data_IF_010342548544
#
_entry.id   IF_010342548544
#
_cell.length_a   1.000
_cell.length_b   1.000
_cell.length_c   1.000
_cell.angle_alpha   90.00
_cell.angle_beta   90.00
_cell.angle_gamma   90.00
#
_symmetry.space_group_name_H-M   'P 1'
#
loop_
_entity.id
_entity.type
_entity.pdbx_description
1 polymer ?
#
# COMPACT_ATOMS: atom_id res chain seq x y z
N UNK A 1 -1.40 -5.49 -23.03
CA UNK A 1 -2.64 -5.64 -22.95
C UNK A 1 -3.52 -5.26 -22.27
N UNK A 2 -4.39 -4.38 -22.82
CA UNK A 2 -5.15 -4.49 -21.92
C UNK A 2 -6.68 -4.83 -21.49
N UNK A 3 -7.08 -5.24 -20.38
CA UNK A 3 -8.92 -5.52 -20.17
C UNK A 3 -9.16 -4.76 -19.71
N UNK A 4 -10.65 -4.76 -19.89
CA UNK A 4 -12.07 -3.60 -19.91
C UNK A 4 -12.35 -3.94 -18.23
N UNK A 5 -11.63 -4.14 -17.32
CA UNK A 5 -11.63 -4.44 -15.60
C UNK A 5 -11.29 -3.21 -15.07
N UNK A 6 -11.76 -3.02 -14.27
CA UNK A 6 -11.76 -2.12 -12.70
C UNK A 6 -11.33 -3.23 -11.89
N UNK A 7 -10.02 -2.42 -11.22
CA UNK A 7 -9.21 -3.10 -9.65
C UNK A 7 -9.08 -2.52 -8.78
N UNK A 8 -9.65 -3.35 -7.33
CA UNK A 8 -9.33 -2.12 -6.49
C UNK A 8 -8.74 -2.89 -4.89
N UNK A 9 -7.42 -2.94 -4.84
CA UNK A 9 -6.92 -3.33 -3.19
C UNK A 9 -7.81 -2.43 -2.08
N UNK A 10 -8.06 -3.12 -1.23
CA UNK A 10 -8.84 -2.25 -0.18
C UNK A 10 -8.02 -3.02 1.29
N UNK A 11 -6.96 -2.16 2.15
CA UNK A 11 -6.87 -2.74 3.37
C UNK A 11 -4.98 -2.38 3.30
N UNK A 12 -4.11 -2.72 3.69
CA UNK A 12 -2.94 -2.44 4.05
C UNK A 12 -1.75 -1.56 3.29
N UNK A 13 -1.39 -1.01 3.45
CA UNK A 13 0.33 -0.56 3.14
C UNK A 13 1.11 -0.64 4.02
N UNK A 14 2.55 -1.36 3.85
CA UNK A 14 3.51 -1.18 4.50
C UNK A 14 5.14 -0.92 3.67
N UNK A 15 5.96 -0.51 4.37
CA UNK A 15 7.18 -0.09 3.77
C UNK A 15 7.58 -1.83 4.19
N UNK A 16 8.66 -1.90 3.80
CA UNK A 16 9.45 -3.34 3.51
C UNK A 16 11.03 -2.49 3.92
N UNK A 17 11.25 -2.32 4.92
CA UNK A 17 12.80 -2.00 5.29
C UNK A 17 13.77 -3.17 4.92
N UNK A 18 14.26 -3.17 3.97
CA UNK A 18 15.75 -4.01 3.63
C UNK A 18 16.90 -3.12 4.16
N UNK A 19 17.51 -3.39 6.22
CA UNK A 19 17.96 -2.49 6.52
C UNK A 19 19.52 -3.31 5.83
N UNK A 20 20.04 -4.50 5.66
CA UNK A 20 21.54 -4.86 5.16
C UNK A 20 22.08 -3.69 3.54
N UNK A 21 20.98 -3.42 3.03
CA UNK A 21 20.83 -2.54 2.04
C UNK A 21 20.60 -0.90 2.04
N UNK A 22 19.51 -0.72 3.32
CA UNK A 22 19.09 0.72 3.91
C UNK A 22 18.13 1.04 2.49
N UNK A 23 17.29 0.17 1.92
CA UNK A 23 16.18 0.65 1.10
C UNK A 23 15.00 -0.11 1.15
N UNK A 24 13.68 0.87 1.40
CA UNK A 24 12.74 0.35 1.45
C UNK A 24 12.02 0.24 0.17
N UNK A 25 10.86 -0.67 0.13
CA UNK A 25 9.89 -1.15 -0.75
C UNK A 25 8.76 -1.00 0.02
N UNK A 26 7.69 -0.40 -1.27
CA UNK A 26 6.50 -0.43 -0.82
C UNK A 26 5.72 -2.16 -0.84
N UNK A 27 4.74 -2.22 0.18
CA UNK A 27 4.54 -3.90 0.33
C UNK A 27 2.78 -3.80 0.74
N UNK A 28 2.31 -4.91 1.34
CA UNK A 28 1.34 -5.18 2.02
C UNK A 28 0.71 -5.93 1.08
N UNK A 29 -0.40 -6.94 0.95
CA UNK A 29 -1.30 -7.40 0.45
C UNK A 29 -2.06 -6.75 -0.56
N UNK A 30 -2.96 -5.55 -0.37
CA UNK A 30 -4.04 -4.52 -0.63
C UNK A 30 -2.74 -3.90 -1.76
N UNK A 31 -1.72 -3.37 -1.50
CA UNK A 31 -0.62 -2.90 -2.49
C UNK A 31 -0.42 -3.03 -3.30
N UNK A 32 0.31 -4.31 -2.89
CA UNK A 32 0.48 -5.30 -4.42
C UNK A 32 -0.80 -5.75 -5.18
N UNK A 33 -1.50 -6.34 -4.63
CA UNK A 33 -2.70 -6.23 -5.43
C UNK A 33 -3.35 -5.20 -6.54
N UNK A 34 -3.00 -4.20 -6.19
CA UNK A 34 -3.39 -2.91 -6.76
C UNK A 34 -2.37 -2.63 -7.96
N UNK A 35 -0.87 -2.75 -7.49
CA UNK A 35 -0.13 -2.21 -8.63
C UNK A 35 0.26 -3.27 -9.50
N UNK A 36 -0.20 -4.94 -9.07
CA UNK A 36 0.08 -5.97 -9.92
C UNK A 36 -1.44 -6.46 -10.91
N UNK A 37 -2.81 -5.52 -10.74
CA UNK A 37 -3.67 -5.70 -11.53
C UNK A 37 -3.56 -4.47 -12.22
N UNK A 38 -2.89 -3.35 -11.76
CA UNK A 38 -2.36 -2.59 -12.84
C UNK A 38 -1.17 -2.79 -13.71
N UNK A 39 -0.12 -3.53 -13.69
CA UNK A 39 0.53 -4.11 -14.56
C UNK A 39 0.11 -4.99 -15.35
N UNK A 40 -0.83 -6.26 -15.24
CA UNK A 40 -1.28 -7.04 -15.96
C UNK A 40 -2.44 -6.47 -16.72
N UNK A 41 -2.44 -4.83 -17.17
CA UNK A 41 -3.18 -4.45 -18.27
C UNK A 41 -4.56 -3.76 -17.44
N UNK A 42 -5.10 -4.14 -16.38
CA UNK A 42 -6.35 -3.50 -15.85
C UNK A 42 -6.77 -2.34 -16.18
N UNK A 43 -7.69 -1.79 -16.68
CA UNK A 43 -8.20 -0.15 -17.47
C UNK A 43 -8.12 0.55 -16.24
N UNK A 44 -8.41 0.59 -14.97
CA UNK A 44 -8.38 1.28 -13.84
C UNK A 44 -7.72 -0.15 -12.90
N UNK A 45 -7.37 1.05 -11.78
CA UNK A 45 -6.56 0.36 -10.41
C UNK A 45 -6.48 0.97 -9.21
N UNK A 46 -6.52 0.81 -8.22
CA UNK A 46 -6.85 1.82 -7.28
C UNK A 46 -6.85 1.34 -5.97
N UNK A 47 -6.48 1.48 -5.29
CA UNK A 47 -5.74 1.74 -3.71
C UNK A 47 -6.95 2.87 -2.68
N UNK A 48 -7.30 1.49 -1.35
CA UNK A 48 -7.90 2.85 -0.19
C UNK A 48 -7.44 1.98 0.92
N UNK A 49 -7.27 2.63 1.57
CA UNK A 49 -6.54 2.33 2.89
C UNK A 49 -6.40 3.49 3.55
N UNK A 50 -5.49 3.80 4.96
CA UNK A 50 -4.37 4.71 5.24
C UNK A 50 -3.51 4.66 5.37
N UNK A 51 -3.02 5.85 5.25
CA UNK A 51 -1.09 6.04 5.55
C UNK A 51 -1.16 6.67 6.69
N UNK A 52 0.21 6.67 7.07
CA UNK A 52 0.78 7.63 8.01
C UNK A 52 0.94 9.01 6.91
N UNK A 53 1.63 10.07 8.13
CA UNK A 53 2.60 10.84 7.28
C UNK A 53 3.96 11.54 7.58
N UNK A 54 5.01 9.97 7.38
CA UNK A 54 5.93 9.90 7.61
C UNK A 54 6.44 9.81 6.01
N UNK A 55 8.19 9.65 6.57
CA UNK A 55 8.82 8.83 4.99
C UNK A 55 8.32 8.00 4.16
N UNK A 56 7.94 6.75 5.63
CA UNK A 56 7.50 5.86 5.03
C UNK A 56 6.30 5.45 3.79
N UNK A 57 4.86 6.39 4.49
CA UNK A 57 3.81 6.85 3.71
C UNK A 57 4.11 7.25 2.34
N UNK A 58 4.98 8.88 2.46
CA UNK A 58 5.64 9.48 1.47
C UNK A 58 6.32 8.26 0.19
N UNK A 59 6.61 7.33 0.82
CA UNK A 59 7.11 6.39 -0.13
C UNK A 59 6.35 5.79 -1.08
N UNK A 60 5.57 5.10 -0.18
CA UNK A 60 4.17 4.43 -0.88
C UNK A 60 3.40 5.02 -2.01
N UNK A 61 3.17 6.36 -1.12
CA UNK A 61 2.64 7.25 -2.20
C UNK A 61 2.70 7.74 -3.26
N UNK A 62 4.29 7.82 -3.21
CA UNK A 62 4.75 8.28 -4.75
C UNK A 62 5.19 6.80 -5.36
N UNK A 63 5.30 5.79 -4.66
CA UNK A 63 5.78 4.81 -5.66
C UNK A 63 4.03 3.98 -6.30
N UNK A 64 2.87 4.19 -5.82
CA UNK A 64 1.38 4.09 -6.26
C UNK A 64 0.76 5.11 -7.43
N UNK A 65 1.56 6.11 -7.19
CA UNK A 65 1.02 7.22 -8.43
C UNK A 65 2.32 7.21 -9.87
N UNK A 66 3.48 6.39 -9.39
CA UNK A 66 4.17 6.60 -10.36
C UNK A 66 3.23 5.14 -11.30
N UNK A 67 2.99 4.18 -10.51
CA UNK A 67 2.63 2.84 -10.88
C UNK A 67 0.97 3.48 -11.72
N UNK A 68 0.08 4.56 -11.67
CA UNK A 68 -0.78 4.79 -12.33
C UNK A 68 -1.97 4.15 -11.57
N UNK A 69 -1.90 4.11 -9.81
CA UNK A 69 -2.63 3.38 -8.97
C UNK A 69 -3.45 4.71 -8.68
N UNK A 70 -5.08 4.96 -8.34
CA UNK A 70 -5.77 6.26 -8.17
C UNK A 70 -5.60 5.54 -6.88
N UNK A 71 -5.64 7.16 -6.20
CA UNK A 71 -5.94 6.83 -4.38
C UNK A 71 -6.51 8.16 -3.89
N UNK A 72 -7.90 7.97 -4.65
CA UNK A 72 -8.77 9.08 -4.42
C UNK A 72 -9.04 9.34 -3.18
N UNK A 73 -10.28 7.86 -2.18
CA UNK A 73 -9.95 7.48 -1.41
C UNK A 73 -9.42 7.13 -0.38
N UNK A 74 -7.61 7.33 -0.42
CA UNK A 74 -6.84 6.96 0.63
C UNK A 74 -7.20 8.18 1.98
N UNK A 75 -7.20 7.72 2.82
CA UNK A 75 -6.94 8.80 4.14
C UNK A 75 -5.46 8.97 4.46
N UNK A 76 -5.07 10.21 5.09
CA UNK A 76 -3.69 10.48 5.37
C UNK A 76 -4.05 10.93 7.03
N UNK A 77 -3.76 10.18 7.98
CA UNK A 77 -3.66 10.21 9.33
C UNK A 77 -1.96 11.02 10.22
N UNK A 78 -2.12 11.49 10.97
CA UNK A 78 -1.25 11.84 12.01
C UNK A 78 0.12 10.68 12.34
N UNK A 79 0.27 9.99 11.91
CA UNK A 79 1.20 9.09 12.32
C UNK A 79 2.04 8.35 11.71
N UNK A 80 2.81 6.96 12.39
CA UNK A 80 3.94 6.67 11.39
C UNK A 80 2.77 5.59 10.36
N UNK A 81 3.29 5.11 9.52
CA UNK A 81 3.07 4.72 8.24
C UNK A 81 3.36 2.76 8.60
N UNK A 82 2.64 1.81 8.55
CA UNK A 82 3.22 0.49 8.75
C UNK A 82 4.43 0.35 7.99
N UNK A 83 5.37 -0.23 8.64
CA UNK A 83 6.51 -1.31 8.14
C UNK A 83 7.01 -2.20 8.89
N UNK A 84 8.06 -2.93 7.91
CA UNK A 84 8.42 -4.10 8.46
C UNK A 84 9.98 -4.29 8.38
N UNK A 85 10.88 -4.72 9.02
CA UNK A 85 12.12 -4.94 9.10
C UNK A 85 12.56 -6.12 8.47
N UNK A 86 13.34 -6.00 7.38
CA UNK A 86 13.69 -7.51 6.73
C UNK A 86 15.28 -7.33 6.17
N UNK A 87 16.10 -8.61 6.08
CA UNK A 87 17.20 -8.78 5.94
C UNK A 87 17.58 -10.08 4.85
N UNK A 88 18.42 -10.09 4.45
CA UNK A 88 18.57 -11.56 3.29
C UNK A 88 19.44 -12.20 4.55
N UNK A 89 19.36 -13.74 4.23
CA UNK A 89 20.99 -14.43 4.92
C UNK A 89 20.36 -15.51 4.03
N UNK A 90 21.64 -15.93 3.22
CA UNK A 90 22.04 -16.93 2.65
C UNK A 90 20.82 -17.22 1.43
N UNK A 91 20.24 -15.67 0.97
CA UNK A 91 18.86 -15.96 -0.26
C UNK A 91 18.05 -15.54 0.45
N UNK A 92 17.72 -15.91 1.38
CA UNK A 92 16.67 -15.89 2.42
C UNK A 92 16.11 -14.65 2.96
N UNK A 93 14.73 -14.43 2.84
CA UNK A 93 14.43 -13.36 3.52
C UNK A 93 14.08 -13.89 4.75
N UNK A 94 14.48 -12.69 6.14
CA UNK A 94 14.44 -12.88 7.29
C UNK A 94 13.66 -11.79 8.03
N UNK A 95 12.56 -11.88 8.30
CA UNK A 95 11.69 -11.08 8.95
C UNK A 95 12.22 -10.78 10.12
N UNK A 96 12.47 -8.97 10.86
CA UNK A 96 13.18 -8.74 12.07
C UNK A 96 12.48 -8.04 13.02
N UNK A 97 11.25 -7.84 12.25
CA UNK A 97 10.10 -6.81 13.48
C UNK A 97 9.33 -6.20 12.47
N UNK A 98 8.34 -5.36 13.08
CA UNK A 98 7.39 -4.25 12.26
C UNK A 98 7.58 -3.83 13.49
N UNK A 99 6.57 -2.24 13.15
CA UNK A 99 5.53 -1.56 14.02
C UNK A 99 3.99 -1.96 14.10
N UNK A 100 3.56 -3.22 14.07
CA UNK A 100 1.98 -3.65 13.77
C UNK A 100 1.14 -3.12 13.16
N UNK A 101 1.61 -2.60 11.75
CA UNK A 101 0.70 -1.65 11.13
C UNK A 101 0.50 0.07 11.06
N UNK A 102 1.40 0.58 12.05
CA UNK A 102 2.06 1.64 12.34
C UNK A 102 0.40 2.60 13.00
N UNK A 103 0.19 3.60 12.17
CA UNK A 103 -1.36 4.37 12.23
C UNK A 103 -2.43 3.44 11.50
N UNK A 104 -2.29 2.53 10.69
CA UNK A 104 -3.39 1.68 10.13
C UNK A 104 -4.06 0.69 11.39
N UNK A 105 -2.45 0.22 12.08
CA UNK A 105 -2.94 -0.86 13.02
C UNK A 105 -3.75 -0.45 13.92
N UNK A 106 -3.71 0.77 14.67
CA UNK A 106 -4.24 1.35 15.65
C UNK A 106 -5.76 2.27 15.03
N UNK A 107 -5.88 2.28 14.06
CA UNK A 107 -7.05 2.99 13.40
C UNK A 107 -8.02 2.51 12.18
N UNK A 108 -8.85 2.28 12.65
CA UNK A 108 -9.85 1.16 11.42
C UNK A 108 -10.47 2.63 9.99
N UNK A 109 -10.55 1.61 8.68
CA UNK A 109 -11.11 2.41 7.92
C UNK A 109 -12.24 2.54 8.15
N UNK A 110 -13.61 3.65 8.35
CA UNK A 110 -15.24 3.23 8.09
C UNK A 110 -15.38 4.14 7.12
N UNK A 111 -16.19 3.11 6.07
CA UNK A 111 -16.68 3.40 5.08
C UNK A 111 -17.72 4.03 5.24
N UNK A 112 -18.07 4.81 4.04
CA UNK A 112 -19.46 5.65 3.96
C UNK A 112 -20.01 5.61 2.95
N UNK A 113 -20.86 6.14 2.46
CA UNK A 113 -21.75 6.18 1.73
C UNK A 113 -20.95 5.92 0.11
N UNK A 114 -20.64 7.33 0.14
CA UNK A 114 -19.64 8.06 -1.02
C UNK A 114 -18.31 6.91 -1.05
N UNK A 115 -17.98 6.27 -0.45
CA UNK A 115 -16.66 5.01 -0.49
C UNK A 115 -17.04 3.90 -1.09
N UNK A 116 -18.40 3.91 -1.00
CA UNK A 116 -19.18 2.63 -1.35
C UNK A 116 -19.46 3.02 -2.65
N UNK A 117 -19.98 4.12 -2.96
CA UNK A 117 -19.96 4.88 -4.89
C UNK A 117 -19.16 4.62 -5.41
N UNK A 118 -17.84 4.73 -4.97
CA UNK A 118 -16.61 5.19 -5.77
C UNK A 118 -16.29 3.71 -6.27
N UNK A 119 -16.03 2.56 -4.90
CA UNK A 119 -15.84 1.13 -4.75
C UNK A 119 -17.24 0.21 -6.55
N UNK A 120 -18.19 0.92 -6.45
CA UNK A 120 -19.15 0.33 -7.66
C UNK A 120 -18.71 0.70 -9.09
N UNK A 121 -17.74 1.65 -9.33
CA UNK A 121 -17.60 2.53 -10.29
C UNK A 121 -16.42 1.08 -11.35
#
# INVERSE_FOLDING_TARGET
>A
MAFNVSALGFGDNVVDRYEHIRTMYPGGNAVNFAVYAKKCGAARSAYMGIFGNDAAAEHVIASLEDEDVELAKCKQLIGENGAARVTVVNGDRVFLGSNEGGIRGDTRYVLDRFDLAYMKQ
#
